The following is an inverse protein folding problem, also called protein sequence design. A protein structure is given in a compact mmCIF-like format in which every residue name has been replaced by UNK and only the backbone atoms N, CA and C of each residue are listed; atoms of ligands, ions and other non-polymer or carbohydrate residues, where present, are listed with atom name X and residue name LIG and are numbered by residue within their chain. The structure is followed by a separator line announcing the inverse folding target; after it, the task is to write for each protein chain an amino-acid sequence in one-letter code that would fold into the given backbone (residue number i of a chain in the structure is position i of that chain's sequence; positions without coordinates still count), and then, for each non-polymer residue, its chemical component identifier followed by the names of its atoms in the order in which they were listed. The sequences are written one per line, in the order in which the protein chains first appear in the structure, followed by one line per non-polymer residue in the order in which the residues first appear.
data_IF_479541283081
#
_entry.id   IF_479541283081
#
_cell.length_a   1.000
_cell.length_b   1.000
_cell.length_c   1.000
_cell.angle_alpha   90.00
_cell.angle_beta   90.00
_cell.angle_gamma   90.00
#
_symmetry.space_group_name_H-M   'P 1'
#
loop_
_entity.id
_entity.type
_entity.pdbx_description
1 polymer ?
#
# COMPACT_ATOMS: atom_id res chain seq x y z
N UNK A 1 -34.60 -3.41 -6.35
CA UNK A 1 -34.52 -2.63 -7.20
C UNK A 1 -34.25 -1.00 -7.52
N UNK A 2 -34.94 -0.33 -6.37
CA UNK A 2 -34.95 0.99 -6.10
C UNK A 2 -33.18 1.48 -5.59
N UNK A 3 -32.40 0.03 -4.35
CA UNK A 3 -31.25 0.63 -4.31
C UNK A 3 -29.84 0.45 -5.15
N UNK A 4 -30.42 -0.45 -5.94
CA UNK A 4 -29.30 -0.83 -7.49
C UNK A 4 -29.53 0.70 -8.11
N UNK A 5 -30.43 1.16 -8.68
CA UNK A 5 -30.61 1.93 -9.53
C UNK A 5 -29.78 3.13 -8.80
N UNK A 6 -30.21 3.43 -7.54
CA UNK A 6 -29.04 4.47 -6.55
C UNK A 6 -28.07 4.80 -6.70
N UNK A 7 -27.43 3.37 -6.49
CA UNK A 7 -25.88 3.31 -6.70
C UNK A 7 -25.28 3.23 -8.22
N UNK A 8 -25.89 3.25 -9.08
CA UNK A 8 -25.77 3.24 -10.55
C UNK A 8 -25.95 4.85 -10.73
N UNK A 9 -26.40 5.69 -10.17
CA UNK A 9 -26.75 7.17 -10.46
C UNK A 9 -25.62 7.53 -9.70
N UNK A 10 -24.38 6.72 -9.10
CA UNK A 10 -23.29 7.93 -8.42
C UNK A 10 -22.15 7.99 -9.79
N UNK A 11 -22.56 7.07 -11.19
CA UNK A 11 -21.69 7.54 -11.85
C UNK A 11 -22.08 8.54 -12.77
N UNK A 12 -20.97 9.81 -12.68
CA UNK A 12 -21.23 10.74 -13.21
C UNK A 12 -21.98 10.25 -15.08
N UNK A 13 -22.45 11.03 -15.63
CA UNK A 13 -23.05 10.57 -16.82
C UNK A 13 -24.20 9.49 -16.47
N UNK A 14 -24.04 8.52 -15.78
CA UNK A 14 -25.17 8.04 -15.35
C UNK A 14 -26.52 8.43 -14.98
N UNK A 15 -27.74 9.10 -15.52
CA UNK A 15 -28.78 9.50 -15.28
C UNK A 15 -30.01 8.36 -14.71
N UNK A 16 -31.53 8.56 -14.93
CA UNK A 16 -32.22 7.96 -14.01
C UNK A 16 -32.65 6.59 -15.32
N UNK A 17 -32.45 6.88 -16.96
CA UNK A 17 -32.56 6.24 -17.60
C UNK A 17 -31.84 5.41 -18.26
N UNK A 18 -30.16 6.06 -17.90
CA UNK A 18 -29.46 5.30 -18.22
C UNK A 18 -29.06 4.27 -17.13
N UNK A 19 -29.56 4.38 -16.18
CA UNK A 19 -28.99 3.59 -14.82
C UNK A 19 -30.59 2.12 -15.41
N UNK A 20 -31.66 2.14 -15.54
CA UNK A 20 -32.43 1.49 -15.74
C UNK A 20 -32.02 0.78 -16.97
N UNK A 21 -31.56 1.17 -18.05
CA UNK A 21 -30.73 0.77 -19.00
C UNK A 21 -29.71 -0.71 -19.15
N UNK A 22 -28.79 0.45 -18.04
CA UNK A 22 -27.79 -0.62 -17.40
C UNK A 22 -28.44 -1.96 -16.54
N UNK A 23 -29.20 -1.99 -15.67
CA UNK A 23 -29.71 -2.98 -15.26
C UNK A 23 -30.73 -3.94 -16.20
N UNK A 24 -31.15 -3.66 -17.19
CA UNK A 24 -32.17 -4.60 -18.29
C UNK A 24 -30.67 -4.95 -19.25
N UNK A 25 -29.93 -4.21 -19.24
CA UNK A 25 -28.28 -5.26 -19.59
C UNK A 25 -27.76 -5.90 -18.74
N UNK A 26 -28.33 -6.03 -17.77
CA UNK A 26 -27.85 -7.07 -16.83
C UNK A 26 -26.30 -6.40 -15.34
N UNK A 27 -26.41 -5.02 -16.17
CA UNK A 27 -25.25 -4.36 -15.48
C UNK A 27 -25.54 -3.87 -14.05
N UNK A 28 -26.69 -4.25 -12.98
CA UNK A 28 -27.36 -3.99 -12.09
C UNK A 28 -26.51 -3.59 -10.90
N UNK A 29 -25.10 -3.78 -10.80
CA UNK A 29 -24.19 -3.15 -9.49
C UNK A 29 -23.01 -2.68 -10.52
N UNK A 30 -22.10 -1.97 -9.92
CA UNK A 30 -21.27 -0.88 -10.29
C UNK A 30 -20.05 -1.80 -10.16
N UNK A 31 -19.53 -3.27 -9.56
CA UNK A 31 -18.45 -4.20 -10.08
C UNK A 31 -19.14 -4.81 -11.23
N UNK A 32 -20.38 -5.09 -11.88
CA UNK A 32 -21.02 -5.81 -12.94
C UNK A 32 -20.72 -4.40 -14.39
N UNK A 33 -20.67 -3.54 -13.82
CA UNK A 33 -20.35 -1.82 -14.53
C UNK A 33 -18.94 -2.39 -15.41
N UNK A 34 -18.17 -2.02 -14.44
CA UNK A 34 -16.56 -2.40 -14.22
C UNK A 34 -16.20 -3.49 -15.02
N UNK A 35 -16.88 -4.65 -14.70
CA UNK A 35 -16.53 -5.65 -15.22
C UNK A 35 -16.82 -5.65 -16.84
N UNK A 36 -18.34 -5.21 -17.13
CA UNK A 36 -18.20 -5.57 -18.73
C UNK A 36 -17.56 -4.68 -19.40
N UNK A 37 -16.57 -4.01 -19.09
CA UNK A 37 -15.98 -3.04 -20.23
C UNK A 37 -15.98 -1.88 -20.85
N UNK A 38 -15.26 -1.60 -21.95
CA UNK A 38 -15.76 -1.01 -22.83
C UNK A 38 -16.80 -1.03 -23.73
N UNK A 39 -16.79 -2.98 -24.20
CA UNK A 39 -17.13 -3.30 -25.34
C UNK A 39 -19.04 -3.85 -24.75
N UNK A 40 -19.14 -3.92 -23.20
CA UNK A 40 -20.27 -4.22 -23.04
C UNK A 40 -20.92 -3.30 -22.62
N UNK A 41 -20.64 -2.00 -22.29
CA UNK A 41 -20.86 -0.61 -22.17
C UNK A 41 -21.67 -0.23 -23.70
N UNK A 42 -20.64 -0.25 -24.53
CA UNK A 42 -20.84 0.04 -25.96
C UNK A 42 -22.57 -0.60 -26.76
N UNK A 43 -22.65 -1.62 -26.08
CA UNK A 43 -23.77 -2.60 -26.17
C UNK A 43 -24.87 -1.89 -25.73
N UNK A 44 -25.29 -0.77 -24.55
CA UNK A 44 -26.02 -0.10 -23.82
C UNK A 44 -26.61 1.02 -24.58
N UNK A 45 -27.83 1.00 -25.11
CA UNK A 45 -28.37 2.04 -25.49
C UNK A 45 -28.71 3.17 -24.79
N UNK A 46 -27.83 4.34 -25.59
CA UNK A 46 -27.94 5.69 -24.66
C UNK A 46 -26.85 5.87 -24.00
N UNK A 47 -25.74 5.36 -24.12
CA UNK A 47 -24.40 5.29 -23.35
C UNK A 47 -23.43 6.35 -24.30
N UNK A 48 -22.96 7.31 -23.67
CA UNK A 48 -22.40 8.40 -24.71
C UNK A 48 -20.90 7.47 -24.55
N UNK A 49 -20.43 7.21 -25.54
CA UNK A 49 -19.13 6.32 -25.94
C UNK A 49 -18.07 7.14 -25.47
N UNK A 50 -18.10 8.57 -25.39
CA UNK A 50 -17.08 9.45 -24.76
C UNK A 50 -17.13 9.49 -23.49
N UNK A 51 -17.96 9.04 -22.96
CA UNK A 51 -17.99 8.82 -21.26
C UNK A 51 -17.91 7.47 -20.42
N UNK A 52 -17.64 6.46 -21.70
CA UNK A 52 -17.23 4.87 -21.22
C UNK A 52 -16.09 4.88 -20.19
N UNK A 53 -14.88 5.25 -20.68
CA UNK A 53 -13.37 5.42 -19.68
C UNK A 53 -13.95 5.72 -18.82
N UNK A 54 -14.49 6.83 -18.39
CA UNK A 54 -14.60 8.16 -17.01
C UNK A 54 -15.93 6.64 -16.30
N UNK A 55 -16.79 6.15 -16.99
CA UNK A 55 -18.21 6.01 -16.16
C UNK A 55 -17.38 4.20 -15.77
N UNK A 56 -16.42 3.48 -16.10
CA UNK A 56 -15.84 2.54 -15.83
C UNK A 56 -14.81 2.82 -15.30
N UNK A 57 -13.79 3.61 -15.09
CA UNK A 57 -13.10 4.06 -13.93
C UNK A 57 -13.72 4.25 -12.55
N UNK A 58 -14.88 5.22 -12.64
CA UNK A 58 -15.65 5.60 -11.44
C UNK A 58 -16.21 4.33 -10.86
N UNK A 59 -16.49 3.12 -11.99
CA UNK A 59 -17.44 2.07 -10.96
C UNK A 59 -16.57 1.47 -10.37
N UNK A 60 -15.45 1.20 -10.95
CA UNK A 60 -14.17 0.44 -10.73
C UNK A 60 -13.68 0.76 -8.93
N UNK A 61 -13.29 2.14 -9.11
CA UNK A 61 -13.38 3.05 -7.97
C UNK A 61 -14.42 2.74 -6.63
N UNK A 62 -16.34 2.91 -7.03
CA UNK A 62 -16.50 2.63 -6.15
C UNK A 62 -17.11 1.37 -5.82
N UNK A 63 -17.21 0.53 -7.06
CA UNK A 63 -17.01 -1.17 -6.50
C UNK A 63 -15.78 -1.74 -5.93
N UNK A 64 -15.07 -0.87 -5.46
CA UNK A 64 -14.40 -1.17 -4.73
C UNK A 64 -13.04 -1.97 -5.13
N UNK A 65 -13.14 -2.36 -6.57
CA UNK A 65 -12.11 -3.14 -7.63
C UNK A 65 -10.86 -2.16 -7.43
N UNK A 66 -10.79 -0.76 -7.55
CA UNK A 66 -9.83 -0.15 -7.67
C UNK A 66 -9.27 -0.54 -6.36
N UNK A 67 -9.79 -0.47 -5.03
CA UNK A 67 -9.02 -0.83 -3.91
C UNK A 67 -8.59 -2.12 -3.73
N UNK A 68 -7.28 -2.21 -3.18
CA UNK A 68 -6.91 -3.62 -3.23
C UNK A 68 -7.66 -4.11 -1.94
N UNK A 69 -8.05 -5.55 -1.90
CA UNK A 69 -8.38 -6.01 -1.19
C UNK A 69 -7.60 -5.95 0.43
N UNK A 70 -8.20 -6.56 1.80
CA UNK A 70 -7.58 -6.57 2.62
C UNK A 70 -6.39 -7.04 2.15
N UNK A 71 -6.34 -9.26 1.53
CA UNK A 71 -5.38 -10.14 1.95
C UNK A 71 -4.28 -8.62 0.43
N UNK A 72 -4.48 -8.48 -0.27
CA UNK A 72 -3.58 -7.69 -1.33
C UNK A 72 -2.78 -6.71 -0.40
N UNK A 73 -3.41 -5.72 -0.14
CA UNK A 73 -2.81 -5.00 1.34
C UNK A 73 -1.79 -6.15 2.00
N UNK A 74 -2.62 -6.87 2.79
CA UNK A 74 -1.39 -7.59 3.22
C UNK A 74 -0.31 -8.10 3.31
N UNK A 75 -0.21 -8.54 1.82
CA UNK A 75 0.73 -8.89 1.08
C UNK A 75 1.60 -8.17 0.32
N UNK A 76 0.82 -6.64 -0.09
CA UNK A 76 2.25 -5.47 -0.02
C UNK A 76 2.76 -5.25 0.33
N UNK A 77 1.89 -5.07 2.19
CA UNK A 77 2.53 -4.74 3.62
C UNK A 77 4.08 -5.96 3.53
N UNK A 78 3.94 -7.25 3.45
CA UNK A 78 4.64 -8.32 3.38
C UNK A 78 5.84 -8.29 2.66
N UNK A 79 5.61 -7.62 1.38
CA UNK A 79 6.77 -7.28 0.30
C UNK A 79 7.72 -6.27 1.25
N UNK A 80 6.94 -5.12 1.33
CA UNK A 80 7.43 -4.23 1.72
C UNK A 80 8.33 -4.37 2.89
N UNK A 81 7.17 -4.97 3.94
CA UNK A 81 8.55 -5.24 5.45
C UNK A 81 9.61 -6.37 5.20
N UNK A 82 9.61 -7.13 4.12
CA UNK A 82 10.77 -7.96 3.44
C UNK A 82 11.80 -6.92 2.51
N UNK A 83 11.33 -6.13 2.54
CA UNK A 83 12.30 -5.08 1.55
C UNK A 83 12.82 -4.25 2.44
N UNK A 84 12.39 -3.46 3.51
CA UNK A 84 12.98 -2.97 5.16
C UNK A 84 13.79 -4.00 5.11
N UNK A 85 13.56 -4.94 5.68
CA UNK A 85 14.35 -6.05 6.08
C UNK A 85 15.84 -6.50 5.34
N UNK A 86 15.97 -6.39 4.45
CA UNK A 86 16.93 -6.39 3.02
C UNK A 86 17.57 -5.22 2.99
N UNK A 87 16.98 -3.84 3.80
CA UNK A 87 17.90 -2.79 3.76
C UNK A 87 18.43 -2.53 5.11
N UNK A 88 18.09 -3.04 6.09
CA UNK A 88 18.62 -2.70 7.00
C UNK A 88 19.54 -3.76 7.10
N UNK A 89 19.77 -5.16 6.44
CA UNK A 89 20.78 -6.02 6.51
C UNK A 89 22.13 -5.24 5.65
N UNK A 90 21.70 -4.14 4.17
CA UNK A 90 22.67 -3.60 3.27
C UNK A 90 23.05 -2.87 4.23
N UNK A 91 21.95 -2.04 5.16
CA UNK A 91 23.20 -1.06 5.99
C UNK A 91 24.25 -1.85 7.02
N UNK A 92 23.71 -2.79 7.36
CA UNK A 92 24.92 -3.51 8.28
C UNK A 92 25.98 -4.34 7.35
N UNK A 93 25.82 -4.40 6.78
CA UNK A 93 27.36 -4.78 5.78
C UNK A 93 27.82 -3.67 5.44
N UNK A 94 27.26 -2.81 4.44
CA UNK A 94 28.01 -1.31 4.68
C UNK A 94 28.81 -1.11 5.82
N UNK A 95 28.24 -1.24 7.00
CA UNK A 95 28.63 0.09 8.06
C UNK A 95 30.00 -1.03 8.68
N UNK A 96 29.97 -3.01 8.44
CA UNK A 96 30.95 -3.55 8.40
C UNK A 96 32.12 -3.21 7.61
N UNK A 97 32.17 -2.83 6.66
CA UNK A 97 33.04 -2.53 5.58
C UNK A 97 33.60 -1.80 5.37
N UNK A 98 32.50 0.33 5.92
CA UNK A 98 33.27 1.44 5.42
C UNK A 98 33.53 1.39 7.27
N UNK A 99 33.68 0.82 8.40
CA UNK A 99 33.59 1.29 9.29
C UNK A 99 34.04 0.50 10.44
N UNK A 100 34.94 -0.72 9.77
CA UNK A 100 35.66 -1.48 10.96
C UNK A 100 36.47 -1.21 11.92
N UNK A 101 37.11 -0.05 12.10
CA UNK A 101 38.25 0.25 12.73
C UNK A 101 37.21 0.84 13.80
N UNK A 102 36.16 1.77 13.67
CA UNK A 102 35.39 2.16 14.32
C UNK A 102 34.31 1.23 15.04
N UNK A 103 33.73 -0.05 14.90
CA UNK A 103 33.19 -1.06 15.12
C UNK A 103 33.74 -1.53 16.45
N UNK A 104 35.03 -1.24 16.76
CA UNK A 104 35.44 -1.96 17.90
C UNK A 104 35.28 -0.91 19.16
N UNK A 105 34.68 0.35 18.60
CA UNK A 105 34.51 1.10 19.78
C UNK A 105 33.28 1.16 20.15
N UNK A 106 32.55 1.84 20.75
CA UNK A 106 31.41 1.81 21.46
C UNK A 106 29.89 2.62 21.01
N UNK A 107 30.27 3.01 19.41
CA UNK A 107 29.09 3.41 18.63
C UNK A 107 29.12 2.57 17.35
N UNK A 108 29.85 1.25 17.15
CA UNK A 108 29.89 0.23 16.73
C UNK A 108 28.28 -0.63 17.39
N UNK A 109 28.88 -0.93 18.43
CA UNK A 109 28.78 -1.88 19.20
C UNK A 109 27.17 -1.50 19.83
N UNK A 110 26.96 -0.30 19.54
CA UNK A 110 25.66 0.55 19.43
C UNK A 110 24.88 0.46 17.79
N UNK A 111 25.48 0.71 16.81
CA UNK A 111 24.95 0.64 15.88
C UNK A 111 24.37 -0.82 15.67
N UNK A 112 25.12 -2.10 15.64
CA UNK A 112 24.43 -3.20 15.91
C UNK A 112 24.01 -3.63 16.72
N UNK A 113 23.69 -3.36 17.97
CA UNK A 113 22.46 -3.50 18.78
C UNK A 113 21.25 -2.37 17.99
N UNK A 114 21.28 -1.31 17.44
CA UNK A 114 20.11 -0.88 16.64
C UNK A 114 19.32 -1.55 15.46
N UNK A 115 20.54 -2.55 14.56
CA UNK A 115 20.21 -3.11 13.43
C UNK A 115 19.18 -4.24 14.36
N UNK A 116 20.29 -4.95 15.20
CA UNK A 116 19.25 -6.50 15.62
C UNK A 116 17.90 -5.94 16.20
N UNK A 117 17.63 -4.62 17.06
CA UNK A 117 16.37 -4.33 17.41
C UNK A 117 15.80 -3.86 15.90
N UNK A 118 15.78 -3.29 15.01
CA UNK A 118 15.05 -2.82 14.09
C UNK A 118 14.71 -4.13 13.49
N UNK A 119 15.32 -5.29 13.35
CA UNK A 119 14.82 -6.70 12.28
C UNK A 119 13.72 -7.10 13.49
N UNK A 120 13.78 -7.20 14.23
CA UNK A 120 12.76 -7.93 15.99
C UNK A 120 11.61 -7.04 15.73
N UNK A 121 12.23 -5.77 15.38
CA UNK A 121 10.52 -4.52 15.33
C UNK A 121 10.44 -4.78 14.34
N UNK A 122 11.08 -5.04 12.43
CA UNK A 122 9.82 -5.80 11.55
C UNK A 122 9.38 -6.96 11.73
N UNK A 123 9.60 -7.97 11.99
CA UNK A 123 9.23 -9.24 12.77
C UNK A 123 8.16 -9.52 13.73
N UNK A 124 8.12 -8.46 14.47
CA UNK A 124 6.99 -8.00 15.22
C UNK A 124 5.88 -6.78 14.47
N UNK A 125 6.38 -6.81 13.78
CA UNK A 125 5.18 -5.52 12.72
C UNK A 125 4.25 -6.79 11.39
N UNK A 126 5.32 -7.42 10.73
CA UNK A 126 4.71 -8.85 10.00
C UNK A 126 3.59 -9.70 10.95
N UNK A 127 3.64 -10.23 12.06
CA UNK A 127 2.75 -10.83 12.80
C UNK A 127 1.49 -10.02 12.81
N UNK A 128 1.76 -8.72 12.81
CA UNK A 128 0.57 -7.86 13.23
C UNK A 128 -0.35 -7.34 11.58
N UNK A 129 0.11 -7.30 10.84
CA UNK A 129 0.20 -7.12 9.12
C UNK A 129 -1.65 -7.69 9.19
N UNK A 130 -2.20 -8.40 9.45
CA UNK A 130 -3.28 -8.86 9.04
C UNK A 130 -4.37 -8.37 10.01
N UNK A 131 -4.13 -8.22 11.42
CA UNK A 131 -4.98 -7.39 12.05
C UNK A 131 -5.00 -5.64 11.92
N UNK A 132 -3.76 -5.67 11.82
CA UNK A 132 -3.84 -3.69 12.09
C UNK A 132 -3.13 -3.16 10.16
N UNK A 133 -3.53 -3.97 9.60
CA UNK A 133 -3.09 -3.20 8.12
C UNK A 133 -3.24 -1.53 8.26
N UNK A 134 -4.07 -0.92 8.51
CA UNK A 134 -3.89 0.57 8.13
C UNK A 134 -2.52 0.92 9.28
N UNK A 135 -2.04 1.03 10.47
CA UNK A 135 -1.30 1.47 11.50
C UNK A 135 -0.24 0.57 10.97
N UNK A 136 0.34 -0.62 10.40
CA UNK A 136 1.03 -1.09 9.81
C UNK A 136 1.67 -0.59 8.54
N UNK A 137 0.94 -0.32 7.39
CA UNK A 137 1.52 0.28 6.71
C UNK A 137 2.03 1.90 6.73
N UNK A 138 1.24 2.60 7.84
CA UNK A 138 1.75 4.03 8.23
C UNK A 138 3.04 4.06 8.88
N UNK A 139 3.32 2.65 9.91
CA UNK A 139 4.94 2.71 10.49
C UNK A 139 5.82 2.17 9.23
N UNK A 140 5.70 1.42 8.39
CA UNK A 140 6.55 0.93 7.67
C UNK A 140 6.90 1.85 6.69
N UNK A 141 6.28 2.63 5.80
CA UNK A 141 6.47 4.00 5.53
C UNK A 141 7.07 5.21 5.86
N UNK A 142 7.15 4.70 7.11
CA UNK A 142 7.93 5.66 8.19
C UNK A 142 9.13 5.07 8.40
N UNK A 143 9.16 4.12 8.60
CA UNK A 143 10.36 3.19 8.76
C UNK A 143 11.53 3.09 7.43
N UNK A 144 10.91 3.17 6.28
CA UNK A 144 11.42 3.09 5.12
C UNK A 144 12.17 4.55 4.73
N UNK A 145 11.52 5.85 5.05
CA UNK A 145 11.41 7.07 4.86
C UNK A 145 12.50 7.45 6.40
N UNK A 146 13.06 7.03 6.96
CA UNK A 146 14.08 6.98 8.01
C UNK A 146 15.16 5.74 7.23
N UNK A 147 15.03 4.91 6.68
CA UNK A 147 16.10 3.79 6.37
C UNK A 147 16.48 4.61 5.47
N UNK A 148 16.16 4.64 4.04
CA UNK A 148 16.51 5.70 2.51
C UNK A 148 17.45 6.64 2.93
N UNK A 149 17.45 7.56 4.06
CA UNK A 149 18.89 8.37 4.55
C UNK A 149 19.82 7.62 4.68
N UNK A 150 19.91 6.40 4.89
CA UNK A 150 21.03 6.05 5.71
C UNK A 150 22.19 5.53 5.00
N UNK A 151 21.83 5.20 3.69
CA UNK A 151 22.65 5.02 2.27
C UNK A 151 23.84 5.69 2.06
N UNK A 152 23.51 7.45 2.52
CA UNK A 152 25.19 8.10 2.68
C UNK A 152 25.21 8.30 3.87
N UNK A 153 24.89 7.94 4.96
CA UNK A 153 25.18 8.82 6.43
C UNK A 153 26.46 8.05 7.48
N UNK A 154 27.01 8.88 8.22
CA UNK A 154 28.00 8.48 8.77
C UNK A 154 27.38 7.47 9.73
N UNK A 155 28.41 6.27 10.72
CA UNK A 155 28.06 5.65 11.34
C UNK A 155 26.97 6.84 12.55
N UNK A 156 27.63 7.43 13.41
CA UNK A 156 26.78 7.91 14.00
C UNK A 156 25.09 8.27 13.89
N UNK A 157 25.09 9.10 12.93
CA UNK A 157 23.77 8.89 12.05
C UNK A 157 23.11 7.81 11.55
N UNK A 158 23.28 6.87 11.05
CA UNK A 158 22.88 5.54 10.65
C UNK A 158 22.52 4.79 12.28
N UNK A 159 22.75 5.47 13.33
CA UNK A 159 22.57 4.81 14.54
C UNK A 159 21.38 5.76 15.42
N UNK A 160 21.75 6.97 14.48
CA UNK A 160 20.08 7.63 15.03
C UNK A 160 19.02 7.48 14.24
N UNK A 161 18.94 6.87 12.86
CA UNK A 161 17.92 6.54 11.71
C UNK A 161 17.39 5.38 12.08
N UNK A 162 18.21 4.48 12.40
CA UNK A 162 17.80 3.33 13.13
C UNK A 162 17.03 2.76 14.47
N UNK A 163 17.44 4.11 15.19
CA UNK A 163 16.34 4.54 16.28
C UNK A 163 15.06 5.01 16.20
N UNK A 164 15.01 5.88 15.26
CA UNK A 164 13.79 6.12 14.43
C UNK A 164 12.73 5.25 13.60
N UNK A 165 13.93 4.34 13.04
CA UNK A 165 12.64 3.37 12.00
C UNK A 165 11.85 2.45 13.04
N UNK A 166 12.88 2.18 14.34
CA UNK A 166 12.04 1.48 15.47
C UNK A 166 11.53 1.76 15.98
N UNK A 167 11.33 3.45 16.32
CA UNK A 167 9.94 3.88 16.78
C UNK A 167 8.66 3.94 16.41
N UNK A 168 9.01 4.17 14.76
CA UNK A 168 7.95 3.95 13.97
C UNK A 168 7.29 2.51 13.77
N UNK A 169 8.25 1.44 13.84
CA UNK A 169 7.80 0.19 13.25
C UNK A 169 7.07 -0.33 15.02
N UNK A 170 7.46 0.21 16.52
CA UNK A 170 6.94 -0.08 17.45
C UNK A 170 4.97 0.44 17.70
N UNK A 171 4.69 1.19 17.05
CA UNK A 171 3.68 1.98 17.09
C UNK A 171 2.63 0.86 15.87
N UNK A 172 3.27 -0.09 15.71
CA UNK A 172 2.32 -1.21 14.92
C UNK A 172 2.00 -2.20 15.67
#
# INVERSE_FOLDING_TARGET
MKKKLNELKQLKGVGDVLSRRLVEAGHDTLAKVAAAGEEGLKKVQGVNQRLIPAILEQAGLLAGEGRPSKAQKVEGLKRQAASLKNQVQGVALRVRENFQEELTGKTGKKVEKQVMKVIASLEKAEGKLETRVKKAGKGLAKAEKSLAILAAAGLADIGKGLKKARKSLKKV
#
